data_IF_010639171997
#
_entry.id   IF_010639171997
#
_cell.length_a   1.000
_cell.length_b   1.000
_cell.length_c   1.000
_cell.angle_alpha   90.00
_cell.angle_beta   90.00
_cell.angle_gamma   90.00
#
_symmetry.space_group_name_H-M   'P 1'
#
loop_
_entity.id
_entity.type
_entity.pdbx_description
1 polymer ?
#
# COMPACT_ATOMS: atom_id res chain seq x y z
N UNK A 1 -47.20 21.49 15.26
CA UNK A 1 -45.49 20.73 15.01
C UNK A 1 -45.13 20.00 14.20
N UNK A 2 -44.86 19.80 13.45
CA UNK A 2 -44.31 19.14 12.19
C UNK A 2 -43.20 18.67 12.35
N UNK A 3 -42.29 18.19 12.66
CA UNK A 3 -40.85 17.25 13.32
C UNK A 3 -40.25 17.08 11.40
N UNK A 4 -39.70 17.40 11.03
CA UNK A 4 -39.42 16.94 9.45
C UNK A 4 -38.49 16.13 9.94
N UNK A 5 -38.21 15.14 9.42
CA UNK A 5 -37.25 14.56 8.82
C UNK A 5 -36.03 14.70 8.04
N UNK A 6 -34.96 15.44 8.66
CA UNK A 6 -33.90 15.71 7.51
C UNK A 6 -33.35 14.39 7.25
N UNK A 7 -33.88 13.89 6.18
CA UNK A 7 -33.33 13.02 5.26
C UNK A 7 -31.83 13.46 5.26
N UNK A 8 -31.08 13.22 5.68
CA UNK A 8 -28.97 13.92 5.12
C UNK A 8 -28.77 13.38 3.46
N UNK A 9 -29.28 13.62 2.80
CA UNK A 9 -28.54 12.96 1.47
C UNK A 9 -27.28 13.14 1.76
N UNK A 10 -26.98 12.05 2.12
CA UNK A 10 -25.26 11.38 1.73
C UNK A 10 -25.09 11.86 0.15
N UNK A 11 -24.14 12.88 0.02
CA UNK A 11 -23.88 13.22 -1.48
C UNK A 11 -22.74 12.17 -1.44
N UNK A 12 -23.41 10.98 -2.66
CA UNK A 12 -22.75 10.22 -3.53
C UNK A 12 -21.41 9.66 -2.86
N UNK A 13 -21.72 8.58 -1.94
CA UNK A 13 -20.46 7.35 -2.19
C UNK A 13 -19.74 7.33 -3.12
N UNK A 14 -20.64 7.47 -4.47
CA UNK A 14 -19.81 7.76 -5.72
C UNK A 14 -19.63 8.67 -7.18
N UNK A 15 -19.29 10.06 -6.24
CA UNK A 15 -18.53 10.82 -7.40
C UNK A 15 -17.55 10.35 -7.73
N UNK A 16 -16.63 9.90 -6.68
CA UNK A 16 -14.97 9.81 -7.30
C UNK A 16 -14.83 8.06 -7.64
N UNK A 17 -15.61 7.46 -7.57
CA UNK A 17 -15.41 6.32 -8.13
C UNK A 17 -15.36 5.29 -6.78
N UNK A 18 -14.69 5.42 -6.15
CA UNK A 18 -14.28 4.54 -4.99
C UNK A 18 -14.45 5.48 -3.79
N UNK A 19 -14.59 4.61 -1.99
CA UNK A 19 -14.91 5.35 -1.23
C UNK A 19 -13.70 6.62 -0.53
N UNK A 20 -14.18 7.32 0.29
CA UNK A 20 -13.21 8.19 0.42
C UNK A 20 -12.66 8.21 1.10
N UNK A 21 -12.32 7.55 1.96
CA UNK A 21 -10.89 6.99 2.75
C UNK A 21 -10.12 6.06 2.01
N UNK A 22 -10.14 5.48 0.91
CA UNK A 22 -9.17 4.67 0.15
C UNK A 22 -8.99 5.81 -1.33
N UNK A 23 -10.08 6.84 -1.62
CA UNK A 23 -9.67 8.21 -2.21
C UNK A 23 -8.29 8.90 -1.58
N UNK A 24 -8.44 9.07 -0.26
CA UNK A 24 -7.34 10.37 0.73
C UNK A 24 -6.04 8.80 0.39
N UNK A 25 -6.71 8.25 1.23
CA UNK A 25 -5.49 7.10 1.46
C UNK A 25 -4.33 6.94 -0.18
N UNK A 26 -5.42 6.87 -1.22
CA UNK A 26 -4.56 6.97 -2.77
C UNK A 26 -3.59 8.34 -2.43
N UNK A 27 -4.47 9.59 -2.37
CA UNK A 27 -3.41 10.85 -2.89
C UNK A 27 -2.19 10.72 -1.44
N UNK A 28 -2.14 10.36 -0.47
CA UNK A 28 -1.56 10.21 0.25
C UNK A 28 0.01 9.49 -0.37
N UNK A 29 -0.89 8.00 -1.06
CA UNK A 29 0.43 7.13 -1.39
C UNK A 29 1.37 7.48 -2.89
N UNK A 30 0.24 8.99 -3.47
CA UNK A 30 0.68 9.29 -4.68
C UNK A 30 1.87 10.26 -4.25
N UNK A 31 1.62 11.13 -3.19
CA UNK A 31 2.71 12.15 -2.76
C UNK A 31 4.00 11.34 -1.71
N UNK A 32 3.67 9.92 -1.38
CA UNK A 32 4.81 9.41 -1.01
C UNK A 32 5.50 8.76 -1.99
N UNK A 33 4.98 8.26 -2.75
CA UNK A 33 6.22 7.39 -4.02
C UNK A 33 6.31 8.78 -5.43
N UNK A 34 5.49 9.71 -5.30
CA UNK A 34 5.97 10.98 -5.94
C UNK A 34 7.28 11.48 -5.90
N UNK A 35 8.44 11.95 -6.55
CA UNK A 35 9.61 12.44 -6.26
C UNK A 35 9.33 14.08 -5.97
N UNK A 36 10.06 14.71 -5.04
CA UNK A 36 10.07 15.99 -4.87
C UNK A 36 10.73 16.85 -6.30
N UNK A 37 11.26 16.44 -7.20
CA UNK A 37 11.43 17.41 -8.39
C UNK A 37 11.06 16.43 -9.56
N UNK A 38 10.44 15.53 -9.70
CA UNK A 38 10.22 14.61 -10.92
C UNK A 38 8.75 14.53 -11.37
N UNK A 39 9.24 14.06 -12.89
CA UNK A 39 7.73 13.82 -13.44
C UNK A 39 6.62 12.97 -12.47
N UNK A 40 5.21 13.20 -12.17
CA UNK A 40 4.29 12.56 -11.36
C UNK A 40 4.67 11.07 -11.83
N UNK A 41 4.56 10.06 -11.04
CA UNK A 41 5.17 8.86 -11.79
C UNK A 41 3.69 8.07 -11.88
N UNK A 42 2.53 8.94 -11.61
CA UNK A 42 1.34 8.18 -12.11
C UNK A 42 0.53 9.58 -12.62
N UNK A 43 0.29 10.14 -13.33
CA UNK A 43 -1.38 11.09 -14.17
C UNK A 43 -2.19 10.74 -13.61
N UNK A 44 -2.07 10.64 -11.91
CA UNK A 44 -3.58 11.36 -11.14
C UNK A 44 -3.69 12.28 -11.07
N UNK A 45 -4.79 13.09 -12.44
CA UNK A 45 -4.87 14.32 -12.23
C UNK A 45 -4.99 15.10 -11.36
N UNK A 46 -4.59 15.68 -10.93
CA UNK A 46 -4.97 17.01 -9.26
C UNK A 46 -6.01 17.46 -10.11
N UNK A 47 -6.16 18.04 -11.57
CA UNK A 47 -7.20 18.64 -11.82
C UNK A 47 -8.54 18.06 -12.28
N UNK A 48 -8.07 16.93 -11.63
CA UNK A 48 -9.86 16.32 -11.62
C UNK A 48 -10.22 15.94 -10.03
N UNK A 49 -10.18 16.97 -9.41
CA UNK A 49 -10.98 17.11 -8.12
C UNK A 49 -12.14 15.79 -7.95
N UNK A 50 -12.48 15.67 -9.15
CA UNK A 50 -14.10 14.63 -9.51
C UNK A 50 -13.41 13.31 -10.56
N UNK A 51 -12.46 12.67 -10.53
CA UNK A 51 -11.94 11.66 -11.43
C UNK A 51 -12.47 10.15 -10.42
N UNK A 52 -13.02 9.54 -11.52
CA UNK A 52 -13.41 8.34 -10.77
C UNK A 52 -12.01 7.48 -10.54
N UNK A 53 -11.43 7.20 -9.46
CA UNK A 53 -10.23 6.68 -9.16
C UNK A 53 -10.31 4.95 -9.46
N UNK A 54 -11.60 4.58 -9.76
CA UNK A 54 -11.35 3.25 -10.52
C UNK A 54 -11.20 3.38 -12.48
N UNK A 55 -11.18 4.44 -12.56
CA UNK A 55 -10.47 4.40 -13.75
C UNK A 55 -9.20 4.53 -13.89
N UNK A 56 -8.31 4.10 -13.04
CA UNK A 56 -6.95 4.23 -13.13
C UNK A 56 -6.85 2.70 -13.32
N UNK A 57 -7.05 2.46 -14.50
CA UNK A 57 -6.52 0.88 -14.56
C UNK A 57 -5.56 -0.12 -14.32
N UNK A 58 -4.66 1.29 -14.99
CA UNK A 58 -2.92 0.32 -15.27
C UNK A 58 -2.23 0.33 -13.23
N UNK A 59 -3.03 0.70 -12.26
CA UNK A 59 -2.67 0.87 -11.28
C UNK A 59 -3.52 0.55 -9.86
N UNK A 60 -5.10 0.49 -10.32
CA UNK A 60 -5.82 0.00 -9.34
C UNK A 60 -6.77 -0.90 -9.89
N UNK A 61 -6.92 -1.82 -9.31
CA UNK A 61 -8.22 -2.98 -9.85
C UNK A 61 -9.51 -2.15 -8.16
N UNK A 62 -10.54 -2.26 -9.34
CA UNK A 62 -12.11 -1.97 -8.14
C UNK A 62 -13.16 -3.41 -8.30
N UNK A 63 -13.54 -3.76 -7.31
CA UNK A 63 -14.87 -4.35 -7.29
C UNK A 63 -15.80 -3.18 -7.92
N UNK A 64 -16.56 -4.02 -8.94
CA UNK A 64 -17.60 -3.51 -9.80
C UNK A 64 -18.99 -3.15 -9.07
N UNK A 65 -19.11 -3.60 -7.82
CA UNK A 65 -20.06 -3.60 -7.09
C UNK A 65 -20.18 -2.72 -6.20
N UNK A 66 -19.04 -3.11 -4.88
CA UNK A 66 -18.60 -2.60 -3.68
C UNK A 66 -18.05 -0.91 -4.06
N UNK A 67 -17.18 -0.98 -5.05
CA UNK A 67 -16.27 0.49 -5.63
C UNK A 67 -15.25 0.26 -4.78
N UNK A 68 -14.74 -0.42 -4.18
CA UNK A 68 -13.95 -0.85 -3.21
C UNK A 68 -12.43 -1.54 -3.92
N UNK A 69 -11.08 -0.61 -3.81
CA UNK A 69 -10.22 -0.86 -4.19
C UNK A 69 -9.79 -2.63 -3.74
N UNK A 70 -9.65 -3.41 -4.79
CA UNK A 70 -9.07 -4.59 -4.42
C UNK A 70 -7.78 -4.94 -5.00
N UNK A 71 -7.34 -4.62 -5.97
CA UNK A 71 -5.84 -4.51 -6.64
C UNK A 71 -5.34 -2.91 -6.71
N UNK A 72 -4.13 -3.23 -6.33
CA UNK A 72 -3.27 -2.22 -6.38
C UNK A 72 -2.27 -2.48 -6.69
N UNK A 73 -1.13 -1.40 -7.73
CA UNK A 73 -0.16 -1.60 -8.16
C UNK A 73 0.86 -0.49 -8.01
N UNK A 74 1.82 -0.57 -7.24
CA UNK A 74 2.62 0.87 -7.16
C UNK A 74 4.18 0.28 -7.25
N UNK A 75 4.40 0.70 -8.30
CA UNK A 75 6.06 0.60 -8.51
C UNK A 75 6.65 1.97 -9.25
N UNK A 76 8.02 2.11 -8.64
CA UNK A 76 8.72 3.37 -9.20
C UNK A 76 9.43 2.77 -10.48
N UNK A 77 9.11 3.48 -11.93
CA UNK A 77 10.46 3.21 -13.11
C UNK A 77 12.17 3.84 -12.48
N UNK A 78 12.79 2.85 -12.35
CA UNK A 78 13.64 3.06 -11.92
C UNK A 78 14.81 3.74 -11.88
N UNK A 79 15.10 4.81 -11.19
CA UNK A 79 16.42 5.33 -11.62
C UNK A 79 17.23 4.86 -10.40
N UNK A 80 18.35 3.97 -11.17
CA UNK A 80 19.17 3.29 -9.91
C UNK A 80 20.40 4.42 -8.75
N UNK A 81 20.20 5.90 -9.38
CA UNK A 81 20.79 6.79 -8.52
C UNK A 81 20.11 7.12 -7.21
N UNK A 82 19.14 6.10 -7.11
CA UNK A 82 18.41 6.88 -5.73
C UNK A 82 18.66 6.26 -4.66
N UNK A 83 18.39 6.87 -3.46
CA UNK A 83 18.65 6.77 -1.94
C UNK A 83 17.91 5.93 -1.46
N UNK A 84 17.65 5.04 -0.57
CA UNK A 84 17.31 4.10 0.01
C UNK A 84 16.59 5.06 0.91
N UNK A 85 15.07 4.19 0.27
CA UNK A 85 13.68 4.39 1.21
C UNK A 85 13.22 3.81 2.35
N UNK A 86 12.40 3.85 2.85
CA UNK A 86 11.74 2.87 4.07
C UNK A 86 9.77 3.03 3.87
N UNK A 87 9.48 2.27 3.99
CA UNK A 87 7.96 1.63 3.64
C UNK A 87 6.86 2.30 4.91
N UNK A 88 6.26 2.74 4.65
CA UNK A 88 5.03 3.21 5.47
C UNK A 88 3.91 2.44 5.23
N UNK A 89 3.77 1.02 5.71
CA UNK A 89 2.92 0.44 5.48
C UNK A 89 1.54 0.54 5.96
N UNK A 90 1.63 1.64 7.20
CA UNK A 90 0.23 2.10 7.69
C UNK A 90 -0.82 2.78 6.40
N UNK A 91 0.02 3.30 5.45
CA UNK A 91 -0.97 4.14 4.20
C UNK A 91 -1.77 2.81 3.64
N UNK A 92 -1.71 1.59 3.71
CA UNK A 92 -2.32 0.59 3.00
C UNK A 92 -3.46 0.10 3.98
N UNK A 93 -3.83 1.04 5.34
CA UNK A 93 -5.35 0.57 6.08
C UNK A 93 -6.32 0.83 5.76
N UNK A 94 -6.47 1.99 4.95
CA UNK A 94 -7.60 2.05 4.52
C UNK A 94 -8.42 1.14 3.47
N UNK A 95 -7.19 0.32 2.64
CA UNK A 95 -7.67 -0.44 1.83
C UNK A 95 -8.62 -1.92 2.07
N UNK A 96 -9.43 -2.20 3.15
CA UNK A 96 -9.81 -3.15 4.00
C UNK A 96 -10.20 -4.65 3.00
N UNK A 97 -10.42 -3.94 1.82
CA UNK A 97 -10.48 -5.21 0.70
C UNK A 97 -9.63 -5.69 -0.17
N UNK A 98 -8.87 -5.14 -0.07
CA UNK A 98 -7.14 -5.05 -0.84
C UNK A 98 -7.13 -6.73 -0.79
N UNK A 99 -7.04 -7.46 -2.43
CA UNK A 99 -6.66 -8.63 -2.91
C UNK A 99 -5.34 -9.16 -3.34
N UNK A 100 -4.34 -7.91 -3.92
CA UNK A 100 -3.84 -7.69 -4.40
C UNK A 100 -3.10 -6.40 -4.37
N UNK A 101 -1.97 -6.61 -3.80
CA UNK A 101 -0.59 -5.96 -3.47
C UNK A 101 0.91 -5.83 -3.99
N UNK A 102 1.09 -4.95 -5.26
CA UNK A 102 2.48 -5.12 -5.98
C UNK A 102 3.25 -3.68 -5.58
N UNK A 103 4.25 -3.60 -4.67
CA UNK A 103 4.99 -2.66 -4.36
C UNK A 103 6.70 -2.60 -5.00
N UNK A 104 6.80 -3.76 -6.20
CA UNK A 104 8.04 -4.08 -6.72
C UNK A 104 8.80 -2.76 -7.34
N UNK A 105 10.16 -2.84 -7.75
CA UNK A 105 10.55 -1.78 -8.31
C UNK A 105 10.56 -0.36 -7.39
N UNK A 106 10.51 -0.39 -6.29
CA UNK A 106 10.37 0.53 -5.74
C UNK A 106 11.48 1.65 -4.10
N UNK A 107 12.85 0.56 -4.71
CA UNK A 107 14.18 0.89 -3.76
C UNK A 107 13.71 0.82 -2.62
N UNK A 108 12.47 0.30 -1.77
CA UNK A 108 12.50 0.19 -0.34
C UNK A 108 13.80 -0.75 0.17
N UNK A 109 14.58 -0.27 1.30
CA UNK A 109 15.15 -0.97 2.20
C UNK A 109 14.54 -1.80 3.16
N UNK A 110 13.89 -1.00 3.97
CA UNK A 110 13.36 -1.30 4.70
C UNK A 110 12.01 -0.94 5.11
N UNK A 111 10.77 -0.67 6.52
CA UNK A 111 9.88 -0.21 7.27
C UNK A 111 10.44 0.80 7.68
N UNK A 112 9.34 2.15 7.94
CA UNK A 112 9.63 2.87 9.23
C UNK A 112 9.35 1.82 10.46
N UNK A 113 9.84 2.38 11.87
CA UNK A 113 9.42 1.73 12.75
C UNK A 113 8.09 1.58 13.39
N UNK A 114 7.72 0.33 14.04
CA UNK A 114 6.32 0.07 13.74
C UNK A 114 5.18 0.13 13.17
N UNK A 115 5.36 0.32 11.45
CA UNK A 115 4.84 0.58 10.34
C UNK A 115 5.50 -0.12 9.69
N UNK A 116 5.87 -1.42 9.54
CA UNK A 116 5.68 -2.50 8.60
C UNK A 116 4.27 -3.28 8.37
N UNK A 117 4.80 -4.36 7.91
CA UNK A 117 3.74 -5.35 7.09
C UNK A 117 3.16 -5.99 8.62
N UNK A 118 3.40 -6.05 9.57
CA UNK A 118 3.18 -6.58 10.83
C UNK A 118 1.60 -5.90 11.20
N UNK A 119 1.13 -4.40 10.95
CA UNK A 119 0.17 -3.76 11.43
C UNK A 119 -0.95 -3.55 10.30
N UNK A 120 -0.53 -4.35 8.66
CA UNK A 120 -1.60 -4.63 8.03
C UNK A 120 -2.12 -6.33 7.87
N UNK A 121 -1.42 -7.04 8.29
CA UNK A 121 -1.80 -8.18 8.72
C UNK A 121 -3.21 -8.58 9.43
N UNK A 122 -3.80 -7.97 10.53
CA UNK A 122 -4.83 -7.81 11.30
C UNK A 122 -5.99 -7.81 10.31
N UNK A 123 -6.12 -6.56 9.44
CA UNK A 123 -6.68 -5.59 8.91
C UNK A 123 -6.74 -5.79 7.50
N UNK A 124 -6.08 -6.27 6.59
CA UNK A 124 -5.65 -6.63 5.66
C UNK A 124 -6.36 -8.31 5.32
N UNK A 125 -7.42 -8.73 5.63
CA UNK A 125 -7.52 -10.47 5.53
C UNK A 125 -7.95 -11.30 4.20
N UNK A 126 -8.29 -10.11 3.52
CA UNK A 126 -8.53 -10.54 2.18
C UNK A 126 -7.71 -10.37 1.02
N UNK A 127 -6.10 -10.17 1.65
CA UNK A 127 -5.07 -9.87 0.86
C UNK A 127 -4.40 -11.29 0.44
N UNK A 128 -4.61 -11.88 -0.91
CA UNK A 128 -4.44 -12.87 -1.51
C UNK A 128 -3.24 -12.85 -2.03
N UNK A 129 -2.53 -11.58 -2.72
CA UNK A 129 -1.41 -11.76 -3.47
C UNK A 129 -0.47 -10.62 -2.92
N UNK A 130 0.55 -10.50 -2.64
CA UNK A 130 1.70 -9.97 -2.19
C UNK A 130 2.95 -10.15 -3.28
N UNK A 131 3.37 -8.62 -3.99
CA UNK A 131 3.91 -8.71 -4.78
C UNK A 131 5.18 -7.89 -4.49
N UNK A 132 6.14 -8.07 -4.11
CA UNK A 132 7.65 -7.56 -2.91
C UNK A 132 9.15 -8.06 -4.20
N UNK A 133 8.70 -7.85 -5.43
CA UNK A 133 9.97 -8.30 -6.01
C UNK A 133 10.74 -7.15 -6.57
N UNK A 134 11.67 -7.05 -6.40
CA UNK A 134 12.92 -6.14 -7.18
C UNK A 134 13.13 -4.52 -5.79
N UNK A 135 12.95 -5.29 -4.79
CA UNK A 135 13.29 -4.10 -3.44
C UNK A 135 14.31 -4.67 -2.51
N UNK A 136 14.77 -3.86 -1.72
CA UNK A 136 16.34 -4.18 -0.68
C UNK A 136 16.11 -4.53 0.36
N UNK A 137 14.94 -5.35 0.58
CA UNK A 137 14.47 -5.90 1.93
C UNK A 137 15.12 -7.02 2.42
N UNK A 138 15.46 -7.18 3.78
CA UNK A 138 16.31 -8.65 4.46
C UNK A 138 15.04 -9.91 4.62
N UNK A 139 15.91 -10.83 4.99
CA UNK A 139 14.14 -11.92 5.82
C UNK A 139 13.50 -11.54 6.83
N UNK A 140 13.76 -10.23 7.47
CA UNK A 140 12.74 -9.24 8.56
C UNK A 140 11.28 -9.55 8.33
N UNK A 141 11.02 -9.42 6.81
CA UNK A 141 9.97 -9.16 6.21
C UNK A 141 9.19 -10.65 6.33
N UNK A 142 9.41 -11.76 6.22
CA UNK A 142 8.96 -12.98 6.51
C UNK A 142 8.26 -12.92 7.83
N UNK A 143 8.68 -12.85 9.04
CA UNK A 143 8.32 -12.46 10.14
C UNK A 143 6.72 -12.17 10.34
N UNK A 144 6.90 -11.00 9.05
CA UNK A 144 5.41 -10.30 9.37
C UNK A 144 4.65 -11.08 8.16
N UNK A 145 4.74 -11.94 7.27
CA UNK A 145 3.67 -12.69 6.17
C UNK A 145 2.69 -13.81 7.22
N UNK A 146 3.35 -14.38 8.53
CA UNK A 146 2.38 -15.38 8.74
C UNK A 146 1.10 -14.70 9.70
N UNK A 147 1.03 -13.53 9.40
CA UNK A 147 0.01 -12.88 10.14
C UNK A 147 -1.27 -12.52 8.89
N UNK A 148 -0.68 -12.67 7.59
CA UNK A 148 -1.74 -12.53 6.61
C UNK A 148 -2.56 -14.17 5.87
N UNK A 149 -4.25 -14.25 6.82
CA UNK A 149 -4.09 -15.59 7.01
C UNK A 149 -4.70 -16.10 5.19
N UNK A 150 -4.92 -15.11 4.53
CA UNK A 150 -5.84 -15.30 3.30
C UNK A 150 -4.81 -15.44 2.00
N UNK A 151 -3.36 -15.43 1.88
CA UNK A 151 -1.73 -14.99 1.40
C UNK A 151 -2.00 -16.06 0.68
N UNK A 152 -2.25 -16.49 -1.00
CA UNK A 152 -2.13 -17.60 -1.49
C UNK A 152 -0.76 -17.54 -2.34
N UNK A 153 -0.06 -16.20 -2.58
CA UNK A 153 0.54 -15.43 -3.94
C UNK A 153 1.91 -14.61 -2.86
N UNK A 154 3.53 -15.22 -3.15
CA UNK A 154 4.00 -14.14 -2.18
C UNK A 154 5.33 -14.14 -3.14
N UNK A 155 5.48 -13.00 -3.73
CA UNK A 155 6.34 -12.91 -4.43
C UNK A 155 8.09 -12.21 -4.34
N UNK A 156 8.89 -12.40 -4.07
CA UNK A 156 10.30 -11.97 -3.50
C UNK A 156 11.41 -12.24 -4.55
N UNK A 157 11.09 -12.33 -5.97
CA UNK A 157 12.42 -12.19 -6.87
C UNK A 157 13.25 -10.95 -7.08
N UNK A 158 14.58 -11.23 -7.39
CA UNK A 158 15.96 -10.19 -6.93
C UNK A 158 15.66 -9.46 -6.32
N UNK A 159 15.42 -10.05 -4.72
CA UNK A 159 15.40 -9.52 -3.87
C UNK A 159 17.49 -9.37 -3.25
N UNK A 160 17.59 -8.64 -1.91
CA UNK A 160 18.89 -9.49 -1.62
C UNK A 160 18.53 -10.08 -0.35
N UNK A 161 17.98 -10.91 -0.27
CA UNK A 161 17.78 -12.15 0.31
C UNK A 161 19.00 -13.00 0.33
N UNK A 162 19.83 -12.37 1.43
CA UNK A 162 21.17 -12.68 1.58
C UNK A 162 20.73 -13.55 3.09
N UNK A 163 21.37 -15.15 3.11
CA UNK A 163 21.10 -16.01 3.97
C UNK A 163 21.30 -15.84 5.10
N UNK A 164 20.69 -16.03 6.50
CA UNK A 164 20.62 -15.69 7.83
C UNK A 164 21.93 -15.32 8.23
N UNK A 165 22.63 -14.02 8.26
CA UNK A 165 23.95 -13.78 9.31
C UNK A 165 23.72 -12.56 9.79
N UNK A 166 23.44 -12.13 10.82
CA UNK A 166 23.86 -10.88 11.77
C UNK A 166 23.10 -10.14 11.51
N UNK A 167 22.17 -9.78 12.21
CA UNK A 167 21.17 -8.36 12.54
C UNK A 167 22.59 -7.31 13.41
N UNK A 168 23.06 -6.96 12.73
CA UNK A 168 23.81 -6.33 13.37
C UNK A 168 23.45 -4.99 13.12
N UNK A 169 22.15 -3.80 13.03
CA UNK A 169 22.04 -2.95 12.95
C UNK A 169 21.16 -2.20 12.04
N UNK A 170 19.32 -2.82 12.45
CA UNK A 170 18.18 -1.34 12.15
C UNK A 170 17.67 -1.08 11.05
N UNK A 171 17.45 -2.12 10.07
CA UNK A 171 16.40 -2.26 9.24
C UNK A 171 15.29 -3.61 9.04
N UNK A 172 14.39 -3.59 9.68
CA UNK A 172 13.35 -4.55 9.83
C UNK A 172 11.76 -4.20 9.73
N UNK A 173 11.69 -5.21 9.20
CA UNK A 173 9.86 -5.02 9.03
C UNK A 173 9.25 -5.78 10.35
N UNK A 174 10.12 -6.71 10.61
CA UNK A 174 9.63 -7.38 11.73
C UNK A 174 9.62 -6.95 13.21
N UNK A 175 8.97 -6.98 14.40
CA UNK A 175 9.13 -7.03 15.60
C UNK A 175 10.54 -7.06 16.01
N UNK A 176 11.19 -5.71 16.82
CA UNK A 176 12.36 -6.08 17.54
C UNK A 176 11.63 -6.91 19.05
N UNK A 177 12.24 -7.81 19.35
CA UNK A 177 11.74 -8.50 20.88
C UNK A 177 12.37 -7.66 21.59
N UNK A 178 12.15 -6.74 22.60
CA UNK A 178 12.78 -5.72 23.51
C UNK A 178 13.97 -6.98 24.51
N UNK A 179 14.93 -6.24 24.19
CA UNK A 179 15.35 -7.06 25.95
C UNK A 179 15.35 -6.97 26.46
N UNK A 180 14.95 -8.23 27.67
CA UNK A 180 14.35 -7.93 29.10
C UNK A 180 14.87 -7.37 29.88
#
# INVERSE_FOLDING_TARGET
>A
MVVGLVLINHCCSSCYGCWEEERIALLHLKAFFSYPDGPSLFNWSEKQREADCCKWTDILECDTTTKRVIGLSLGSSMDRSMRNRYLNASLFLPFKELKSLTLADSNFVGCFQNQGFQVLSPRLRNLEVLDLSFIKFNGSILLSLSGFSSLKSFYLTANMLTGSTRINGKVSCGLKKLPL
#
